data_IF_620956182792
#
_entry.id   IF_620956182792
#
_cell.length_a   1.000
_cell.length_b   1.000
_cell.length_c   1.000
_cell.angle_alpha   90.00
_cell.angle_beta   90.00
_cell.angle_gamma   90.00
#
_symmetry.space_group_name_H-M   'P 1'
#
loop_
_entity.id
_entity.type
_entity.pdbx_description
1 polymer ?
#
# COMPACT_ATOMS: atom_id res chain seq x y z
N UNK A 1 28.39 66.48 17.85
CA UNK A 1 27.59 65.96 18.64
C UNK A 1 26.61 64.75 17.93
N UNK A 2 27.04 63.65 18.21
CA UNK A 2 26.90 61.96 17.54
C UNK A 2 25.77 61.64 18.31
N UNK A 3 24.43 61.57 17.82
CA UNK A 3 23.23 61.17 18.44
C UNK A 3 23.51 59.11 17.52
N UNK A 4 23.29 58.47 18.74
CA UNK A 4 23.46 57.13 18.69
C UNK A 4 22.23 57.20 18.74
N UNK A 5 21.23 56.22 18.04
CA UNK A 5 20.23 55.60 18.29
C UNK A 5 19.83 54.09 18.19
N UNK A 6 19.48 53.37 19.68
CA UNK A 6 19.47 51.99 19.47
C UNK A 6 18.01 51.60 18.56
N UNK A 7 18.99 51.10 17.92
CA UNK A 7 17.67 50.19 16.62
C UNK A 7 17.58 48.66 17.49
N UNK A 8 16.58 48.35 18.03
CA UNK A 8 15.87 47.18 18.32
C UNK A 8 14.91 46.42 17.36
N UNK A 9 15.55 45.48 16.92
CA UNK A 9 14.81 44.48 16.15
C UNK A 9 15.30 43.19 16.19
N UNK A 10 14.72 42.24 15.77
CA UNK A 10 13.05 41.86 16.73
C UNK A 10 13.28 40.14 17.50
N UNK A 11 12.55 39.81 18.50
CA UNK A 11 11.75 39.04 18.61
C UNK A 11 11.50 37.85 18.09
N UNK A 12 11.25 38.03 16.98
CA UNK A 12 10.33 36.92 15.76
C UNK A 12 11.31 35.62 15.90
N UNK A 13 12.29 35.46 16.17
CA UNK A 13 12.75 34.06 16.06
C UNK A 13 12.28 33.05 16.77
N UNK A 14 11.68 33.66 17.77
CA UNK A 14 11.09 32.45 18.97
C UNK A 14 10.00 31.85 18.60
N UNK A 15 9.12 32.76 18.17
CA UNK A 15 7.68 32.75 17.42
C UNK A 15 7.98 31.41 16.77
N UNK A 16 8.55 31.70 15.22
CA UNK A 16 9.08 31.02 13.85
C UNK A 16 9.32 28.98 14.84
N UNK A 17 9.81 29.35 16.16
CA UNK A 17 10.46 27.87 16.59
C UNK A 17 9.41 27.63 17.05
N UNK A 18 8.61 28.05 17.69
CA UNK A 18 7.14 26.96 18.76
C UNK A 18 6.24 26.68 17.92
N UNK A 19 5.87 27.49 16.90
CA UNK A 19 4.67 26.70 15.62
C UNK A 19 5.80 25.41 14.98
N UNK A 20 6.76 25.24 14.67
CA UNK A 20 7.69 24.31 14.64
C UNK A 20 7.50 23.09 15.16
N UNK A 21 7.55 23.43 16.59
CA UNK A 21 7.65 22.37 17.52
C UNK A 21 6.36 21.52 17.78
N UNK A 22 4.99 22.62 17.83
CA UNK A 22 3.58 22.00 17.38
C UNK A 22 3.32 21.29 16.60
N UNK A 23 3.98 21.42 14.71
CA UNK A 23 3.48 21.52 14.02
C UNK A 23 3.73 19.86 12.94
N UNK A 24 4.88 19.24 14.16
CA UNK A 24 5.09 17.80 14.31
C UNK A 24 4.31 16.96 14.58
N UNK A 25 3.58 16.96 16.06
CA UNK A 25 2.22 16.30 16.75
C UNK A 25 1.22 16.35 15.87
N UNK A 26 1.06 17.67 15.51
CA UNK A 26 -0.65 17.66 14.56
C UNK A 26 -0.64 16.96 13.56
N UNK A 27 0.65 17.03 12.38
CA UNK A 27 0.72 16.31 11.27
C UNK A 27 0.54 14.58 11.69
N UNK A 28 1.30 14.45 12.54
CA UNK A 28 1.00 13.19 13.19
C UNK A 28 -0.25 12.92 13.87
N UNK A 29 -0.81 13.21 14.52
CA UNK A 29 -2.38 13.41 14.99
C UNK A 29 -3.51 13.08 13.75
N UNK A 30 -2.97 13.85 12.53
CA UNK A 30 -4.00 14.20 11.72
C UNK A 30 -3.57 12.65 10.66
N UNK A 31 -2.61 12.47 10.56
CA UNK A 31 -2.40 10.75 10.02
C UNK A 31 -3.06 9.88 10.46
N UNK A 32 -3.16 9.64 11.47
CA UNK A 32 -3.87 8.67 12.78
C UNK A 32 -5.62 8.93 12.31
N UNK A 33 -5.92 9.92 11.26
CA UNK A 33 -7.31 10.14 12.07
C UNK A 33 -8.20 8.72 10.82
N UNK A 34 -7.66 8.39 9.87
CA UNK A 34 -8.43 7.50 8.95
C UNK A 34 -8.04 5.68 9.68
N UNK A 35 -7.16 5.61 10.31
CA UNK A 35 -7.35 4.70 11.98
C UNK A 35 -8.81 4.87 12.21
N UNK A 36 -8.93 5.24 12.88
CA UNK A 36 -10.09 6.24 14.03
C UNK A 36 -11.60 6.05 13.15
N UNK A 37 -11.73 6.18 12.07
CA UNK A 37 -12.61 5.82 11.06
C UNK A 37 -13.31 4.66 10.84
N UNK A 38 -11.85 3.40 10.96
CA UNK A 38 -12.82 2.24 10.90
C UNK A 38 -13.72 1.59 12.51
N UNK A 39 -13.89 2.31 13.33
CA UNK A 39 -14.53 1.56 14.30
C UNK A 39 -16.09 2.30 14.06
N UNK A 40 -16.82 2.21 12.95
CA UNK A 40 -17.35 2.57 12.67
C UNK A 40 -18.15 1.20 11.59
N UNK A 41 -17.28 0.85 11.20
CA UNK A 41 -17.48 -0.85 10.76
C UNK A 41 -17.79 -1.53 11.35
N UNK A 42 -19.20 -2.92 11.05
CA UNK A 42 -19.14 -3.62 11.90
C UNK A 42 -18.13 -4.79 11.81
N UNK A 43 -17.62 -5.61 12.80
CA UNK A 43 -16.77 -6.50 13.28
C UNK A 43 -16.64 -7.43 11.61
N UNK A 44 -17.54 -7.87 11.03
CA UNK A 44 -18.04 -8.51 9.84
C UNK A 44 -17.95 -7.79 8.65
N UNK A 45 -18.25 -6.55 8.39
CA UNK A 45 -17.59 -5.86 7.38
C UNK A 45 -16.15 -6.04 7.27
N UNK A 46 -15.19 -5.82 8.21
CA UNK A 46 -13.82 -5.52 8.43
C UNK A 46 -13.68 -6.81 8.27
N UNK A 47 -14.00 -8.00 8.68
CA UNK A 47 -13.52 -9.62 8.23
C UNK A 47 -13.78 -9.42 6.66
N UNK A 48 -15.02 -9.35 5.79
CA UNK A 48 -15.26 -9.42 4.70
C UNK A 48 -13.89 -8.31 4.06
N UNK A 49 -13.84 -7.26 4.54
CA UNK A 49 -12.94 -6.28 3.73
C UNK A 49 -11.81 -7.06 3.64
N UNK A 50 -11.23 -7.33 4.90
CA UNK A 50 -9.86 -8.12 5.24
C UNK A 50 -9.19 -9.56 4.22
N UNK A 51 -10.59 -9.87 4.06
CA UNK A 51 -10.86 -11.32 3.49
C UNK A 51 -10.83 -11.21 1.40
N UNK A 52 -11.20 -9.97 1.19
CA UNK A 52 -11.19 -9.55 0.08
C UNK A 52 -9.96 -8.97 -0.15
N UNK A 53 -9.22 -8.36 0.61
CA UNK A 53 -7.66 -7.86 0.22
C UNK A 53 -6.90 -9.27 0.17
N UNK A 54 -7.62 -9.91 0.97
CA UNK A 54 -6.12 -10.85 1.11
C UNK A 54 -5.96 -12.08 -0.32
N UNK A 55 -7.25 -12.15 -0.72
CA UNK A 55 -7.83 -12.67 -1.85
C UNK A 55 -7.06 -11.97 -3.06
N UNK A 56 -7.22 -11.03 -3.18
CA UNK A 56 -6.91 -10.12 -4.48
C UNK A 56 -5.22 -9.75 -4.44
N UNK A 57 -4.61 -9.39 -3.07
CA UNK A 57 -3.68 -9.38 -3.05
C UNK A 57 -2.10 -10.38 -2.75
N UNK A 58 -2.10 -10.77 -1.14
CA UNK A 58 -1.00 -11.56 -1.21
C UNK A 58 -1.41 -13.30 -1.18
N UNK A 59 -3.01 -13.66 -1.38
CA UNK A 59 -3.10 -15.04 -1.49
C UNK A 59 -2.85 -15.41 -3.35
N UNK A 60 -3.33 -14.38 -4.24
CA UNK A 60 -3.07 -14.45 -5.29
C UNK A 60 -1.75 -14.57 -5.76
N UNK A 61 -0.76 -13.56 -5.26
CA UNK A 61 0.45 -13.29 -5.53
C UNK A 61 1.55 -14.73 -5.00
N UNK A 62 0.96 -15.52 -4.02
CA UNK A 62 1.70 -16.75 -3.66
C UNK A 62 1.17 -17.84 -3.92
N UNK A 63 0.49 -17.73 -4.56
CA UNK A 63 -0.23 -18.68 -5.52
C UNK A 63 0.13 -18.66 -6.85
N UNK A 64 0.47 -17.67 -7.95
CA UNK A 64 1.32 -17.87 -8.65
C UNK A 64 2.71 -17.48 -8.65
N UNK A 65 3.47 -17.14 -7.31
CA UNK A 65 5.18 -17.69 -7.33
C UNK A 65 4.87 -19.23 -7.03
N UNK A 66 4.02 -19.95 -6.52
CA UNK A 66 4.03 -21.55 -6.33
C UNK A 66 4.42 -21.89 -7.65
N UNK A 67 2.88 -21.66 -8.28
CA UNK A 67 2.46 -22.51 -9.81
C UNK A 67 3.85 -21.88 -10.74
N UNK A 68 4.77 -21.11 -10.76
CA UNK A 68 5.95 -20.58 -11.29
C UNK A 68 6.85 -21.60 -11.09
N UNK A 69 7.00 -21.91 -10.16
CA UNK A 69 8.41 -22.80 -9.13
C UNK A 69 7.70 -24.55 -9.87
N UNK A 70 6.52 -24.57 -9.48
CA UNK A 70 5.96 -25.99 -9.77
C UNK A 70 6.31 -26.08 -11.26
N UNK A 71 5.81 -25.56 -12.16
CA UNK A 71 5.78 -24.89 -13.30
C UNK A 71 7.12 -25.88 -13.79
N UNK A 72 8.35 -24.42 -13.11
CA UNK A 72 9.77 -24.40 -14.17
C UNK A 72 10.50 -25.46 -13.68
N UNK A 73 9.84 -26.88 -12.79
CA UNK A 73 10.33 -27.94 -12.13
C UNK A 73 9.93 -28.89 -12.78
N UNK A 74 8.43 -28.56 -13.00
CA UNK A 74 7.85 -29.80 -14.55
C UNK A 74 8.52 -29.61 -15.69
N UNK A 75 8.98 -28.65 -15.79
CA UNK A 75 9.52 -28.41 -17.34
C UNK A 75 11.02 -28.84 -17.30
N UNK A 76 11.72 -28.48 -15.97
CA UNK A 76 13.58 -29.57 -16.19
C UNK A 76 13.24 -30.82 -16.67
N UNK A 77 12.19 -31.48 -16.01
CA UNK A 77 12.03 -32.64 -15.80
C UNK A 77 11.09 -33.60 -17.24
N UNK A 78 9.82 -32.47 -17.48
CA UNK A 78 9.28 -32.93 -18.69
C UNK A 78 9.37 -33.33 -20.01
N UNK A 79 9.66 -34.14 -20.29
CA UNK A 79 9.87 -34.77 -21.83
C UNK A 79 8.35 -34.72 -22.54
N UNK A 80 8.78 -33.63 -23.64
CA UNK A 80 7.88 -33.46 -24.68
C UNK A 80 6.68 -32.21 -24.23
N UNK A 81 6.10 -32.86 -23.31
CA UNK A 81 4.22 -32.24 -22.79
C UNK A 81 4.31 -30.86 -22.63
N UNK A 82 5.87 -30.53 -22.06
CA UNK A 82 5.92 -28.67 -21.01
C UNK A 82 5.28 -27.80 -21.45
N UNK A 83 5.05 -27.38 -23.20
CA UNK A 83 4.94 -26.88 -23.69
C UNK A 83 3.39 -25.98 -23.36
N UNK A 84 2.57 -27.06 -22.98
CA UNK A 84 1.23 -26.74 -23.22
C UNK A 84 0.71 -27.01 -21.54
N UNK A 85 1.57 -26.71 -20.76
CA UNK A 85 1.62 -26.97 -19.38
C UNK A 85 2.22 -25.40 -19.05
N UNK A 86 3.21 -24.83 -19.53
CA UNK A 86 3.60 -23.87 -19.42
C UNK A 86 2.54 -22.85 -19.74
N UNK A 87 2.29 -22.96 -20.98
CA UNK A 87 0.77 -22.04 -21.56
C UNK A 87 0.03 -21.99 -20.89
N UNK A 88 -0.57 -22.88 -20.17
CA UNK A 88 -1.71 -22.91 -19.28
C UNK A 88 -1.18 -22.26 -17.71
N UNK A 89 -0.32 -22.64 -17.49
CA UNK A 89 0.50 -21.75 -15.93
C UNK A 89 0.29 -20.32 -16.21
N UNK A 90 1.04 -20.11 -17.17
CA UNK A 90 1.17 -18.27 -17.58
C UNK A 90 -0.33 -17.62 -17.85
N UNK A 91 -1.57 -18.51 -18.78
CA UNK A 91 -2.81 -17.94 -19.09
C UNK A 91 -3.50 -18.11 -17.82
N UNK A 92 -3.52 -18.92 -17.02
CA UNK A 92 -4.14 -19.07 -15.55
C UNK A 92 -4.07 -17.83 -14.45
N UNK A 93 -2.28 -17.46 -14.51
CA UNK A 93 -1.78 -16.34 -14.06
C UNK A 93 -2.07 -14.71 -14.49
N UNK A 94 -2.34 -15.06 -16.01
CA UNK A 94 -2.73 -13.85 -16.16
C UNK A 94 -4.38 -13.67 -16.14
N UNK A 95 -4.96 -14.45 -16.12
CA UNK A 95 -6.63 -14.49 -15.67
C UNK A 95 -6.69 -13.95 -14.23
N UNK A 96 -5.76 -14.77 -13.67
CA UNK A 96 -5.89 -14.05 -12.08
C UNK A 96 -5.89 -12.46 -11.66
N UNK A 97 -4.52 -12.15 -12.42
CA UNK A 97 -4.14 -11.21 -11.92
C UNK A 97 -4.99 -9.86 -13.18
N UNK A 98 -5.63 -10.44 -13.99
CA UNK A 98 -6.75 -9.17 -14.71
C UNK A 98 -7.69 -9.63 -13.91
N UNK A 99 -8.40 -10.75 -13.12
CA UNK A 99 -9.97 -10.76 -12.56
C UNK A 99 -9.48 -9.29 -11.44
N UNK A 100 -8.86 -9.49 -10.67
CA UNK A 100 -7.96 -8.64 -9.58
C UNK A 100 -8.40 -7.13 -9.88
N UNK A 101 -7.98 -6.54 -11.65
CA UNK A 101 -7.94 -5.66 -12.01
C UNK A 101 -9.11 -5.32 -12.92
N UNK A 102 -9.65 -6.59 -13.38
CA UNK A 102 -11.31 -6.08 -13.56
C UNK A 102 -12.40 -5.36 -12.00
N UNK A 103 -12.19 -6.57 -11.09
CA UNK A 103 -12.89 -5.94 -10.18
C UNK A 103 -12.34 -4.48 -9.53
N UNK A 104 -11.51 -4.31 -9.23
CA UNK A 104 -11.10 -2.89 -9.22
C UNK A 104 -11.93 -2.11 -10.32
N UNK A 105 -11.78 -2.41 -11.45
CA UNK A 105 -12.73 -0.92 -12.24
C UNK A 105 -14.03 -1.61 -12.37
N UNK A 106 -14.83 -2.58 -11.98
CA UNK A 106 -15.91 -2.73 -11.58
C UNK A 106 -16.59 -2.19 -10.37
N UNK A 107 -16.33 -2.07 -10.07
CA UNK A 107 -16.18 -1.29 -8.29
C UNK A 107 -15.20 -0.30 -7.93
N UNK A 108 -14.98 0.35 -8.38
CA UNK A 108 -13.99 1.54 -8.60
C UNK A 108 -14.14 1.98 -6.55
#
# INVERSE_FOLDING_TARGET
MQITLPIKRPHFRRLRAQCRRWAIPSLVSLAALPVYAQTGASPWENAVNALKTSFTGPIAQGLSLVAIVVGGLMFAYGEGQSKKMLAGIVFGIGMAIGAVNFMAWLFP
#
